data_IF_040335178941
#
_entry.id   IF_040335178941
#
_cell.length_a   1.000
_cell.length_b   1.000
_cell.length_c   1.000
_cell.angle_alpha   90.00
_cell.angle_beta   90.00
_cell.angle_gamma   90.00
#
_symmetry.space_group_name_H-M   'P 1'
#
loop_
_entity.id
_entity.type
_entity.pdbx_description
1 polymer ?
#
# COMPACT_ATOMS: atom_id res chain seq x y z
N UNK A 1 -18.22 6.13 2.50
CA UNK A 1 -17.85 4.99 2.52
C UNK A 1 -15.95 5.19 2.62
N UNK A 2 -15.13 4.53 3.11
CA UNK A 2 -13.64 4.17 2.82
C UNK A 2 -13.03 4.17 1.79
N UNK A 3 -12.85 4.78 0.61
CA UNK A 3 -12.76 4.27 -0.48
C UNK A 3 -11.42 3.30 -0.01
N UNK A 4 -11.57 2.00 -1.19
CA UNK A 4 -10.36 0.98 -1.11
C UNK A 4 -9.31 1.30 -2.27
N UNK A 5 -8.60 1.62 -1.35
CA UNK A 5 -6.67 1.59 -2.09
C UNK A 5 -5.94 0.51 -2.11
N UNK A 6 -6.30 -0.53 -1.15
CA UNK A 6 -5.47 -1.75 -1.14
C UNK A 6 -5.94 -2.26 -2.03
N UNK A 7 -5.39 -2.88 -3.57
CA UNK A 7 -5.92 -4.07 -4.00
C UNK A 7 -5.99 -5.38 -3.07
N UNK A 8 -5.57 -5.77 -2.40
CA UNK A 8 -5.61 -6.80 -1.38
C UNK A 8 -7.05 -6.95 -0.73
N UNK A 9 -7.71 -5.82 -0.66
CA UNK A 9 -8.94 -5.50 0.05
C UNK A 9 -10.19 -5.43 -1.35
N UNK A 10 -9.60 -5.75 -2.72
CA UNK A 10 -10.84 -5.56 -3.44
C UNK A 10 -10.98 -7.03 -4.18
N UNK A 11 -12.17 -7.18 -4.72
CA UNK A 11 -12.27 -8.60 -5.55
C UNK A 11 -11.51 -8.03 -7.15
N UNK A 12 -11.57 -9.08 -7.42
CA UNK A 12 -11.15 -9.01 -9.21
C UNK A 12 -11.68 -7.64 -10.03
N UNK A 13 -13.22 -7.84 -9.56
CA UNK A 13 -14.28 -6.97 -10.06
C UNK A 13 -13.24 -5.52 -10.34
N UNK A 14 -13.59 -5.60 -9.30
CA UNK A 14 -13.44 -3.70 -8.55
C UNK A 14 -11.77 -3.81 -8.91
N UNK A 15 -10.77 -4.45 -8.84
CA UNK A 15 -9.37 -4.08 -9.68
C UNK A 15 -9.70 -4.00 -11.42
N UNK A 16 -10.27 -4.76 -11.80
CA UNK A 16 -10.55 -4.39 -13.21
C UNK A 16 -10.97 -3.20 -13.83
N UNK A 17 -12.13 -2.63 -12.61
CA UNK A 17 -12.87 -1.60 -13.32
C UNK A 17 -11.90 -0.42 -12.22
N UNK A 18 -10.79 -0.60 -11.67
CA UNK A 18 -10.37 0.78 -11.01
C UNK A 18 -8.72 0.21 -12.38
N UNK A 19 -8.19 -0.49 -12.81
CA UNK A 19 -7.19 -0.50 -13.92
C UNK A 19 -8.09 -0.30 -15.04
N UNK A 20 -9.26 0.38 -15.38
CA UNK A 20 -9.67 0.90 -16.29
C UNK A 20 -9.21 2.09 -16.26
N UNK A 21 -9.01 2.92 -14.99
CA UNK A 21 -9.16 4.21 -14.86
C UNK A 21 -7.71 4.37 -15.33
N UNK A 22 -6.60 3.90 -15.29
CA UNK A 22 -4.74 3.67 -15.97
C UNK A 22 -4.63 4.55 -14.43
N UNK A 23 -4.37 3.91 -13.05
CA UNK A 23 -4.00 4.43 -11.67
C UNK A 23 -2.58 4.47 -11.82
N UNK A 24 -2.18 5.19 -10.98
CA UNK A 24 -0.97 5.07 -10.61
C UNK A 24 -0.93 3.85 -9.90
N UNK A 25 0.24 3.21 -9.16
CA UNK A 25 0.42 1.93 -9.28
C UNK A 25 1.39 2.70 -7.98
N UNK A 26 1.71 2.16 -6.47
CA UNK A 26 2.50 2.84 -5.38
C UNK A 26 2.98 0.88 -5.12
N UNK A 27 4.38 0.86 -5.64
CA UNK A 27 4.76 -0.09 -5.16
C UNK A 27 5.84 0.16 -3.82
N UNK A 28 4.95 -0.45 -2.62
CA UNK A 28 6.60 -0.12 -1.53
C UNK A 28 7.45 -0.49 -1.62
N UNK A 29 8.19 -0.56 -1.57
CA UNK A 29 9.63 -1.23 -0.93
C UNK A 29 10.30 -0.79 0.25
N UNK A 30 10.65 -2.28 1.09
CA UNK A 30 11.27 -2.17 2.60
C UNK A 30 12.18 -3.20 2.80
N UNK A 31 12.47 -3.10 3.94
CA UNK A 31 13.40 -3.97 4.59
C UNK A 31 12.77 -4.81 5.72
N UNK A 32 14.35 -5.78 6.33
CA UNK A 32 13.86 -6.49 7.39
C UNK A 32 15.20 -6.26 8.18
N UNK A 33 15.58 -4.91 8.67
CA UNK A 33 17.01 -5.17 8.94
C UNK A 33 16.97 -4.41 10.60
N UNK A 34 18.21 -4.53 11.03
CA UNK A 34 18.54 -3.75 12.35
C UNK A 34 18.25 -2.42 12.71
N UNK A 35 17.64 -1.68 13.82
CA UNK A 35 17.66 -0.49 13.90
C UNK A 35 17.97 0.59 15.47
N UNK A 36 18.75 -0.58 15.49
CA UNK A 36 19.21 0.24 17.27
C UNK A 36 18.14 -0.84 18.39
N UNK A 37 18.97 -0.93 19.73
CA UNK A 37 18.47 -1.85 20.77
C UNK A 37 16.82 -1.54 21.43
N UNK A 38 16.56 0.08 20.82
CA UNK A 38 15.17 0.42 21.16
C UNK A 38 14.11 0.61 20.54
N UNK A 39 14.41 -0.10 19.24
CA UNK A 39 13.24 -0.58 18.03
C UNK A 39 13.11 -1.54 17.40
N UNK A 40 11.51 -2.36 16.83
CA UNK A 40 12.24 -3.19 16.31
C UNK A 40 12.55 -3.37 15.23
N UNK A 41 12.71 -4.06 14.48
CA UNK A 41 13.09 -4.34 13.07
C UNK A 41 11.62 -3.97 12.16
N UNK A 42 11.56 -4.09 10.83
CA UNK A 42 10.70 -4.02 9.98
C UNK A 42 10.13 -2.84 9.44
N UNK A 43 11.04 -1.68 9.41
CA UNK A 43 10.33 -0.77 8.13
C UNK A 43 9.12 -0.82 7.40
N UNK A 44 9.33 -2.06 6.74
CA UNK A 44 8.21 -2.47 5.91
C UNK A 44 6.56 -1.80 6.38
N UNK A 45 6.70 -1.93 7.65
CA UNK A 45 5.40 -1.67 8.60
C UNK A 45 5.33 -0.12 8.52
N UNK A 46 6.26 0.43 8.14
CA UNK A 46 5.67 2.06 7.99
C UNK A 46 6.04 2.41 6.71
N UNK A 47 6.38 1.36 5.74
CA UNK A 47 6.09 1.92 4.24
C UNK A 47 4.91 1.25 3.69
N UNK A 48 4.09 0.35 4.09
CA UNK A 48 3.16 -0.08 4.27
C UNK A 48 1.77 1.19 4.47
N UNK A 49 1.76 1.60 5.36
CA UNK A 49 1.20 2.62 6.32
C UNK A 49 1.17 3.92 5.43
N UNK A 50 2.33 4.41 5.41
CA UNK A 50 2.91 5.71 4.64
C UNK A 50 1.95 5.45 2.63
N UNK A 51 2.22 4.38 2.34
CA UNK A 51 2.26 3.93 1.22
C UNK A 51 0.40 3.96 1.08
N UNK A 52 -0.22 3.64 2.07
CA UNK A 52 -1.59 3.60 1.79
C UNK A 52 -2.23 5.03 2.12
N UNK A 53 -1.66 5.57 3.20
CA UNK A 53 -1.83 7.41 3.16
C UNK A 53 -1.35 8.28 1.95
N UNK A 54 -0.39 7.72 1.15
CA UNK A 54 -0.20 8.52 -0.19
C UNK A 54 -1.51 7.93 -1.07
N UNK A 55 -1.68 6.59 -1.54
CA UNK A 55 -2.67 6.22 -2.15
C UNK A 55 -4.09 7.09 -2.21
N UNK A 56 -4.49 7.41 -0.55
CA UNK A 56 -5.85 7.71 -0.48
C UNK A 56 -5.93 9.12 -0.89
N UNK A 57 -4.72 9.71 -0.65
CA UNK A 57 -4.54 11.37 -1.20
C UNK A 57 -4.43 11.85 -2.69
N UNK A 58 -3.98 10.85 -3.21
CA UNK A 58 -3.40 10.65 -4.83
C UNK A 58 -4.76 9.79 -5.26
N UNK A 59 -5.39 9.05 -5.31
CA UNK A 59 -6.27 8.44 -5.79
C UNK A 59 -5.32 6.95 -6.54
N UNK A 60 -4.22 6.52 -6.58
CA UNK A 60 -3.53 5.81 -6.26
C UNK A 60 -3.76 4.20 -5.72
N UNK A 61 -3.42 3.43 -6.07
CA UNK A 61 -3.44 1.60 -5.55
C UNK A 61 -2.47 1.25 -4.77
N UNK A 62 -2.34 0.58 -3.79
CA UNK A 62 -1.43 -0.21 -3.17
C UNK A 62 -1.70 -1.72 -3.36
N UNK A 63 -0.54 -2.73 -4.07
CA UNK A 63 -0.90 -3.99 -4.14
C UNK A 63 -1.24 -4.86 -3.08
N UNK A 64 -0.57 -4.87 -2.22
CA UNK A 64 -0.85 -6.17 -0.89
C UNK A 64 -0.24 -4.72 0.24
N UNK A 65 -0.64 -6.29 1.46
CA UNK A 65 -0.27 -5.47 2.58
C UNK A 65 1.18 -6.46 2.76
N UNK A 66 1.85 -5.74 2.99
CA UNK A 66 3.68 -6.25 3.32
C UNK A 66 3.49 -6.45 5.07
#
# INVERSE_FOLDING_TARGET
>A
MMKKVRLSSMTCKEVAEKFAENPVVLIPNASIEEHGPQTPMGDYRLTDIVSEKIAERTDSVVPVDI
#
